data_IF_259165074105
#
_entry.id   IF_259165074105
#
_cell.length_a   1.000
_cell.length_b   1.000
_cell.length_c   1.000
_cell.angle_alpha   90.00
_cell.angle_beta   90.00
_cell.angle_gamma   90.00
#
_symmetry.space_group_name_H-M   'P 1'
#
loop_
_entity.id
_entity.type
_entity.pdbx_description
1 polymer ?
2 polymer ?
#
# COMPACT_ATOMS: atom_id res chain seq x y z
N UNK A 32 -9.12 14.29 -15.32
CA UNK A 32 -9.35 14.51 -13.87
C UNK A 32 -8.00 14.51 -13.14
N UNK A 33 -7.67 15.62 -12.47
CA UNK A 33 -6.39 15.71 -11.73
C UNK A 33 -6.53 16.68 -10.56
N UNK A 34 -6.17 16.24 -9.35
CA UNK A 34 -6.18 17.17 -8.20
C UNK A 34 -4.97 18.10 -8.37
N UNK A 35 -5.21 19.35 -8.78
CA UNK A 35 -4.07 20.27 -9.06
C UNK A 35 -4.23 21.56 -8.23
N UNK A 36 -3.12 22.17 -7.85
CA UNK A 36 -3.16 23.42 -7.04
C UNK A 36 -1.85 24.18 -7.29
N UNK A 37 -1.92 25.51 -7.44
CA UNK A 37 -0.70 26.31 -7.75
C UNK A 37 0.26 26.31 -6.56
N UNK A 38 1.56 26.37 -6.82
CA UNK A 38 2.56 26.40 -5.73
C UNK A 38 3.95 26.72 -6.27
N UNK A 39 4.84 27.21 -5.41
CA UNK A 39 6.25 27.47 -5.83
C UNK A 39 6.94 26.11 -5.99
N UNK A 40 6.59 25.14 -5.15
CA UNK A 40 7.17 23.78 -5.24
C UNK A 40 6.05 22.80 -5.58
N UNK A 41 6.17 22.07 -6.70
CA UNK A 41 5.08 21.16 -7.14
C UNK A 41 5.46 19.71 -6.79
N UNK A 42 4.55 18.99 -6.13
CA UNK A 42 4.80 17.57 -5.77
C UNK A 42 3.80 16.68 -6.52
N UNK A 43 4.31 15.74 -7.31
CA UNK A 43 3.42 14.83 -8.08
C UNK A 43 2.75 13.81 -7.19
N UNK A 44 1.66 13.21 -7.66
CA UNK A 44 0.93 12.21 -6.87
C UNK A 44 0.30 11.15 -7.74
N UNK A 45 0.49 9.87 -7.38
CA UNK A 45 -0.10 8.74 -8.16
C UNK A 45 -0.90 7.85 -7.21
N UNK A 46 -2.22 7.80 -7.38
CA UNK A 46 -3.07 7.02 -6.44
C UNK A 46 -4.01 6.11 -7.23
N UNK A 47 -4.39 4.93 -6.68
CA UNK A 47 -5.31 4.01 -7.35
C UNK A 47 -6.77 4.41 -7.11
N UNK A 48 -7.21 5.54 -7.68
CA UNK A 48 -8.61 6.01 -7.50
C UNK A 48 -9.56 4.91 -7.99
N UNK A 49 -9.09 4.04 -8.90
CA UNK A 49 -9.93 2.91 -9.39
C UNK A 49 -9.17 1.60 -9.17
N UNK A 50 -9.78 0.47 -9.56
CA UNK A 50 -9.15 -0.86 -9.30
C UNK A 50 -8.67 -1.49 -10.62
N UNK A 51 -9.10 -0.95 -11.77
CA UNK A 51 -8.65 -1.47 -13.07
C UNK A 51 -9.42 -0.86 -14.22
N UNK A 52 -8.88 -0.96 -15.44
CA UNK A 52 -9.54 -0.33 -16.63
C UNK A 52 -10.39 -1.38 -17.33
N UNK A 53 -11.32 -0.95 -18.18
CA UNK A 53 -12.21 -1.88 -18.91
C UNK A 53 -11.36 -2.95 -19.62
N UNK A 58 -9.41 -5.75 -30.79
CA UNK A 58 -8.31 -5.79 -31.80
C UNK A 58 -7.86 -4.36 -32.12
N UNK A 59 -7.29 -4.15 -33.30
CA UNK A 59 -6.86 -2.79 -33.71
C UNK A 59 -7.63 -2.39 -34.98
N UNK A 60 -8.88 -2.86 -35.11
CA UNK A 60 -9.72 -2.52 -36.28
C UNK A 60 -9.77 -0.99 -36.42
N UNK A 61 -9.37 -0.28 -35.37
CA UNK A 61 -9.36 1.22 -35.41
C UNK A 61 -8.36 1.75 -34.38
N UNK A 62 -8.26 3.07 -34.24
CA UNK A 62 -7.33 3.67 -33.24
C UNK A 62 -7.63 3.08 -31.86
N UNK A 63 -6.62 2.81 -31.01
CA UNK A 63 -6.85 2.19 -29.71
C UNK A 63 -7.94 2.93 -28.92
N UNK A 64 -7.99 4.26 -29.04
CA UNK A 64 -9.03 5.06 -28.36
C UNK A 64 -8.82 4.99 -26.84
N UNK A 65 -7.59 4.68 -26.41
CA UNK A 65 -7.27 4.65 -24.96
C UNK A 65 -8.13 3.59 -24.25
N UNK A 66 -8.35 3.76 -22.94
CA UNK A 66 -9.18 2.79 -22.16
C UNK A 66 -9.75 3.54 -20.95
N UNK A 67 -10.78 2.98 -20.30
CA UNK A 67 -11.42 3.71 -19.16
C UNK A 67 -11.46 2.81 -17.93
N UNK A 68 -11.36 3.40 -16.74
CA UNK A 68 -11.41 2.64 -15.47
C UNK A 68 -12.82 2.08 -15.29
N UNK A 69 -12.99 1.02 -14.49
CA UNK A 69 -14.34 0.38 -14.38
C UNK A 69 -14.62 -0.06 -12.94
N UNK A 70 -13.91 0.50 -11.95
CA UNK A 70 -14.22 0.16 -10.53
C UNK A 70 -13.62 1.21 -9.60
N UNK A 71 -14.47 2.09 -9.04
CA UNK A 71 -13.98 3.16 -8.15
C UNK A 71 -13.28 2.55 -6.93
N UNK A 72 -12.21 3.18 -6.46
CA UNK A 72 -11.44 2.62 -5.30
C UNK A 72 -11.62 3.55 -4.09
N UNK A 73 -12.67 3.33 -3.29
CA UNK A 73 -12.80 4.12 -2.04
C UNK A 73 -11.56 3.83 -1.19
N UNK A 74 -11.27 4.66 -0.18
CA UNK A 74 -10.00 4.52 0.58
C UNK A 74 -8.87 5.04 -0.29
N UNK A 75 -8.77 4.55 -1.54
CA UNK A 75 -7.76 5.10 -2.46
C UNK A 75 -8.01 6.58 -2.65
N UNK A 76 -9.28 6.99 -2.73
CA UNK A 76 -9.61 8.43 -2.81
C UNK A 76 -9.26 9.08 -1.47
N UNK A 77 -9.46 8.35 -0.36
CA UNK A 77 -9.10 8.88 0.97
C UNK A 77 -7.58 9.06 1.03
N UNK A 78 -6.84 8.32 0.19
CA UNK A 78 -5.36 8.48 0.16
C UNK A 78 -4.99 9.87 -0.33
N UNK A 79 -5.22 10.16 -1.62
CA UNK A 79 -4.92 11.50 -2.18
C UNK A 79 -5.39 12.56 -1.19
N UNK A 80 -6.52 12.31 -0.53
CA UNK A 80 -7.07 13.26 0.47
C UNK A 80 -5.95 13.60 1.45
N UNK A 81 -5.43 12.58 2.16
CA UNK A 81 -4.33 12.79 3.12
C UNK A 81 -3.25 13.66 2.48
N UNK A 82 -2.74 13.23 1.32
CA UNK A 82 -1.69 14.02 0.62
C UNK A 82 -2.11 15.50 0.61
N UNK A 83 -3.27 15.80 0.03
CA UNK A 83 -3.75 17.21 -0.05
C UNK A 83 -3.82 17.79 1.37
N UNK A 84 -4.37 17.02 2.31
CA UNK A 84 -4.49 17.49 3.71
C UNK A 84 -3.11 17.91 4.23
N UNK A 85 -2.11 17.05 4.03
CA UNK A 85 -0.74 17.35 4.52
C UNK A 85 -0.22 18.62 3.85
N UNK A 86 -0.42 18.74 2.53
CA UNK A 86 0.05 19.95 1.80
C UNK A 86 -0.58 21.19 2.44
N UNK A 87 -1.90 21.19 2.61
CA UNK A 87 -2.60 22.36 3.19
C UNK A 87 -2.00 22.66 4.56
N UNK A 88 -2.03 21.66 5.45
CA UNK A 88 -1.48 21.83 6.81
C UNK A 88 -0.09 22.47 6.73
N UNK A 89 0.80 21.97 5.87
CA UNK A 89 2.19 22.53 5.86
C UNK A 89 2.15 23.97 5.32
N UNK A 90 1.28 24.25 4.35
CA UNK A 90 1.15 25.64 3.84
C UNK A 90 0.70 26.54 5.00
N UNK A 91 -0.28 26.09 5.78
CA UNK A 91 -0.77 26.87 6.95
C UNK A 91 0.23 26.79 8.09
N UNK A 92 1.29 25.99 7.92
CA UNK A 92 2.32 25.84 8.99
C UNK A 92 3.47 26.82 8.72
N UNK A 93 3.55 27.97 9.42
CA UNK A 93 4.58 28.97 9.19
C UNK A 93 5.98 28.40 9.50
N UNK A 94 6.08 27.59 10.55
CA UNK A 94 7.39 27.03 10.97
C UNK A 94 8.00 26.21 9.83
N UNK A 95 7.19 25.36 9.18
CA UNK A 95 7.69 24.50 8.08
C UNK A 95 7.60 25.28 6.76
N UNK A 96 8.75 25.65 6.20
CA UNK A 96 8.79 26.35 4.89
C UNK A 96 8.02 27.68 4.98
N UNK A 97 8.58 28.75 5.59
CA UNK A 97 7.91 30.04 5.65
C UNK A 97 8.00 30.81 4.34
N UNK A 98 7.10 31.78 4.13
CA UNK A 98 7.13 32.61 2.89
C UNK A 98 7.32 31.69 1.68
N UNK A 99 6.59 30.56 1.66
CA UNK A 99 6.70 29.58 0.53
C UNK A 99 5.45 28.69 0.51
N UNK A 100 4.76 28.67 -0.63
CA UNK A 100 3.57 27.82 -0.80
C UNK A 100 3.96 26.57 -1.60
N UNK A 101 3.25 25.46 -1.38
CA UNK A 101 3.55 24.19 -2.09
C UNK A 101 2.32 23.72 -2.86
N UNK A 102 2.43 23.62 -4.18
CA UNK A 102 1.30 23.14 -5.00
C UNK A 102 1.48 21.67 -5.33
N UNK A 103 0.41 21.01 -5.78
CA UNK A 103 0.48 19.56 -6.08
C UNK A 103 -0.11 19.28 -7.46
N UNK A 104 0.36 18.22 -8.11
CA UNK A 104 -0.18 17.79 -9.43
C UNK A 104 -0.50 16.31 -9.23
N UNK A 105 -1.77 15.97 -9.00
CA UNK A 105 -2.05 14.56 -8.63
C UNK A 105 -2.95 13.93 -9.70
N UNK A 106 -2.65 12.69 -10.11
CA UNK A 106 -3.42 12.01 -11.19
C UNK A 106 -3.98 10.68 -10.67
N UNK A 107 -4.39 9.80 -11.58
CA UNK A 107 -4.97 8.48 -11.18
C UNK A 107 -4.21 7.35 -11.90
N UNK A 108 -3.59 6.45 -11.15
CA UNK A 108 -2.90 5.28 -11.75
C UNK A 108 -3.92 4.20 -12.12
N UNK A 109 -5.05 4.16 -11.41
CA UNK A 109 -6.13 3.16 -11.68
C UNK A 109 -5.53 1.75 -11.78
N UNK A 110 -4.54 1.44 -10.95
CA UNK A 110 -3.95 0.07 -10.93
C UNK A 110 -3.54 -0.34 -12.34
N UNK A 111 -3.06 0.62 -13.16
CA UNK A 111 -2.64 0.31 -14.54
C UNK A 111 -1.33 1.04 -14.85
N UNK A 112 -0.28 0.32 -15.26
CA UNK A 112 0.96 1.08 -15.57
C UNK A 112 0.64 2.08 -16.68
N UNK A 113 -0.15 1.67 -17.68
CA UNK A 113 -0.35 2.54 -18.87
C UNK A 113 -0.77 3.94 -18.43
N UNK A 114 -1.87 4.04 -17.67
CA UNK A 114 -2.34 5.37 -17.18
C UNK A 114 -1.25 5.98 -16.30
N UNK A 115 -0.63 5.16 -15.44
CA UNK A 115 0.45 5.66 -14.55
C UNK A 115 1.61 6.19 -15.41
N UNK A 116 1.96 5.46 -16.47
CA UNK A 116 3.13 5.90 -17.28
C UNK A 116 2.78 7.22 -17.96
N UNK A 117 1.61 7.27 -18.62
CA UNK A 117 1.19 8.52 -19.29
C UNK A 117 1.34 9.69 -18.30
N UNK A 118 0.99 9.47 -17.03
CA UNK A 118 1.12 10.52 -16.00
C UNK A 118 2.60 10.83 -15.76
N UNK A 119 3.43 9.79 -15.60
CA UNK A 119 4.87 10.02 -15.29
C UNK A 119 5.50 10.86 -16.40
N UNK A 120 5.08 10.62 -17.65
CA UNK A 120 5.58 11.45 -18.78
C UNK A 120 5.16 12.89 -18.53
N UNK A 121 3.91 13.09 -18.12
CA UNK A 121 3.39 14.46 -17.85
C UNK A 121 4.23 15.14 -16.76
N UNK A 122 4.83 14.34 -15.87
CA UNK A 122 5.61 14.91 -14.74
C UNK A 122 7.01 15.33 -15.20
N UNK A 123 7.57 14.63 -16.20
CA UNK A 123 8.97 14.93 -16.64
C UNK A 123 8.92 15.65 -18.00
N UNK A 124 7.78 16.25 -18.33
CA UNK A 124 7.64 16.95 -19.63
C UNK A 124 8.72 18.04 -19.72
N UNK A 125 8.88 18.83 -18.67
CA UNK A 125 9.91 19.91 -18.65
C UNK A 125 11.30 19.27 -18.62
N UNK A 126 11.49 18.24 -17.78
CA UNK A 126 12.83 17.60 -17.65
C UNK A 126 12.94 16.48 -18.70
N UNK A 145 7.57 22.23 -12.84
CA UNK A 145 8.41 21.01 -12.73
C UNK A 145 8.15 20.35 -11.36
N UNK A 146 7.90 19.03 -11.36
CA UNK A 146 7.61 18.32 -10.09
C UNK A 146 8.94 18.02 -9.37
N UNK A 147 9.16 18.65 -8.22
CA UNK A 147 10.41 18.41 -7.44
C UNK A 147 10.37 16.96 -6.91
N UNK A 148 9.17 16.44 -6.65
CA UNK A 148 9.04 15.06 -6.11
C UNK A 148 7.69 14.47 -6.52
N UNK A 149 7.63 13.13 -6.64
CA UNK A 149 6.33 12.46 -6.98
C UNK A 149 6.08 11.34 -5.98
N UNK A 150 4.94 11.39 -5.28
CA UNK A 150 4.57 10.30 -4.33
C UNK A 150 4.49 8.99 -5.12
N UNK A 151 5.22 7.96 -4.70
CA UNK A 151 5.25 6.69 -5.45
C UNK A 151 3.88 6.06 -5.55
N UNK A 152 3.67 5.19 -6.54
CA UNK A 152 2.38 4.49 -6.70
C UNK A 152 2.24 3.41 -5.63
N UNK A 153 1.09 2.72 -5.59
CA UNK A 153 0.86 1.67 -4.57
C UNK A 153 1.39 0.32 -5.07
N UNK A 154 1.06 -0.04 -6.31
CA UNK A 154 1.48 -1.35 -6.87
C UNK A 154 2.99 -1.44 -7.03
N UNK A 155 3.55 -2.64 -6.82
CA UNK A 155 5.01 -2.84 -7.00
C UNK A 155 5.35 -2.71 -8.50
N UNK A 156 4.58 -3.38 -9.36
CA UNK A 156 4.82 -3.30 -10.81
C UNK A 156 4.66 -1.89 -11.34
N UNK A 157 3.59 -1.20 -10.92
CA UNK A 157 3.33 0.19 -11.37
C UNK A 157 4.50 1.07 -10.92
N UNK A 158 4.90 0.95 -9.65
CA UNK A 158 6.01 1.78 -9.12
C UNK A 158 7.30 1.45 -9.88
N UNK A 159 7.58 0.16 -10.08
CA UNK A 159 8.79 -0.26 -10.83
C UNK A 159 8.92 0.57 -12.11
N UNK A 160 7.90 0.54 -12.97
CA UNK A 160 7.95 1.27 -14.26
C UNK A 160 8.17 2.77 -14.04
N UNK A 161 7.39 3.36 -13.13
CA UNK A 161 7.50 4.83 -12.86
C UNK A 161 8.91 5.12 -12.37
N UNK A 162 9.46 4.26 -11.51
CA UNK A 162 10.83 4.45 -10.97
C UNK A 162 11.84 4.41 -12.11
N UNK A 163 11.64 3.54 -13.10
CA UNK A 163 12.55 3.53 -14.27
C UNK A 163 12.66 4.94 -14.84
N UNK A 164 11.54 5.52 -15.31
CA UNK A 164 11.57 6.86 -15.95
C UNK A 164 12.04 7.93 -14.95
N UNK A 165 11.46 7.96 -13.75
CA UNK A 165 11.82 9.01 -12.76
C UNK A 165 13.31 8.93 -12.45
N UNK A 166 13.85 7.71 -12.31
CA UNK A 166 15.28 7.54 -12.00
C UNK A 166 16.14 8.17 -13.07
N UNK A 167 15.70 8.12 -14.33
CA UNK A 167 16.52 8.67 -15.45
C UNK A 167 16.79 10.16 -15.20
N UNK A 168 15.82 10.87 -14.63
CA UNK A 168 15.98 12.32 -14.37
C UNK A 168 16.25 12.55 -12.89
N UNK A 169 16.48 11.48 -12.14
CA UNK A 169 16.79 11.61 -10.69
C UNK A 169 15.69 12.42 -9.99
N UNK A 170 14.42 12.11 -10.29
CA UNK A 170 13.29 12.80 -9.61
C UNK A 170 12.91 11.97 -8.37
N UNK A 171 13.16 12.47 -7.14
CA UNK A 171 12.89 11.69 -5.93
C UNK A 171 11.45 11.14 -5.93
N UNK A 172 11.31 9.81 -5.84
CA UNK A 172 9.97 9.18 -5.79
C UNK A 172 9.80 8.49 -4.44
N UNK A 173 8.83 8.93 -3.63
CA UNK A 173 8.60 8.33 -2.28
C UNK A 173 7.29 7.51 -2.33
N UNK A 174 7.41 6.19 -2.43
CA UNK A 174 6.21 5.30 -2.49
C UNK A 174 5.57 5.21 -1.10
N UNK A 175 4.30 4.82 -1.04
CA UNK A 175 3.57 4.76 0.27
C UNK A 175 3.08 3.32 0.50
N UNK A 176 3.18 2.46 -0.51
CA UNK A 176 2.64 1.08 -0.37
C UNK A 176 3.58 0.07 -1.04
N UNK A 177 4.30 0.48 -2.09
CA UNK A 177 5.16 -0.48 -2.84
C UNK A 177 6.08 -1.20 -1.84
N UNK A 178 5.99 -2.53 -1.77
CA UNK A 178 6.80 -3.30 -0.79
C UNK A 178 7.55 -4.43 -1.50
N UNK A 179 7.91 -4.24 -2.78
CA UNK A 179 8.65 -5.28 -3.53
C UNK A 179 10.14 -5.20 -3.22
N UNK A 180 10.75 -6.30 -2.80
CA UNK A 180 12.21 -6.32 -2.50
C UNK A 180 12.98 -5.84 -3.72
N UNK A 181 12.49 -6.15 -4.92
CA UNK A 181 13.21 -5.78 -6.18
C UNK A 181 13.39 -4.27 -6.25
N UNK A 182 12.54 -3.50 -5.56
CA UNK A 182 12.61 -2.02 -5.62
C UNK A 182 13.82 -1.54 -4.81
N UNK A 183 14.49 -2.44 -4.09
CA UNK A 183 15.64 -2.04 -3.24
C UNK A 183 16.94 -2.09 -4.05
N UNK A 184 16.84 -2.35 -5.36
CA UNK A 184 18.04 -2.36 -6.23
C UNK A 184 18.37 -0.93 -6.63
N UNK A 185 19.13 -0.23 -5.79
CA UNK A 185 19.44 1.21 -6.05
C UNK A 185 20.26 1.35 -7.34
N UNK A 186 20.91 0.26 -7.78
CA UNK A 186 21.66 0.30 -9.06
C UNK A 186 20.68 0.68 -10.17
N UNK A 187 19.46 0.13 -10.14
CA UNK A 187 18.44 0.50 -11.16
C UNK A 187 17.52 1.58 -10.57
N UNK A 188 17.04 1.37 -9.35
CA UNK A 188 16.08 2.34 -8.75
C UNK A 188 16.87 3.34 -7.88
N UNK A 189 17.65 4.21 -8.52
CA UNK A 189 18.48 5.19 -7.77
C UNK A 189 17.60 6.21 -7.05
N UNK A 190 16.53 6.68 -7.69
CA UNK A 190 15.68 7.74 -7.09
C UNK A 190 14.39 7.16 -6.51
N UNK A 191 14.48 5.96 -5.92
CA UNK A 191 13.28 5.34 -5.30
C UNK A 191 13.39 5.37 -3.77
N UNK A 192 12.33 5.81 -3.08
CA UNK A 192 12.32 5.80 -1.59
C UNK A 192 10.94 5.29 -1.15
N UNK A 193 10.87 4.47 -0.11
CA UNK A 193 9.55 3.90 0.28
C UNK A 193 9.30 4.10 1.78
N UNK A 194 8.09 4.49 2.14
CA UNK A 194 7.72 4.74 3.56
C UNK A 194 7.04 3.48 4.12
N UNK A 195 7.24 2.33 3.47
CA UNK A 195 6.61 1.05 3.92
C UNK A 195 7.69 -0.04 3.96
N UNK A 196 7.69 -0.94 4.96
CA UNK A 196 8.66 -2.05 5.01
C UNK A 196 8.52 -2.99 3.82
N UNK A 197 9.63 -3.60 3.39
CA UNK A 197 9.62 -4.55 2.25
C UNK A 197 8.92 -5.84 2.68
N UNK A 198 8.69 -6.76 1.74
CA UNK A 198 7.96 -8.00 2.07
C UNK A 198 8.93 -9.07 2.59
N UNK A 199 10.23 -8.75 2.62
CA UNK A 199 11.22 -9.71 3.16
C UNK A 199 10.87 -9.99 4.63
N UNK A 200 10.60 -8.93 5.41
CA UNK A 200 10.23 -9.10 6.84
C UNK A 200 8.92 -9.89 6.91
N UNK A 201 7.94 -9.55 6.06
CA UNK A 201 6.63 -10.23 6.07
C UNK A 201 6.84 -11.71 5.77
N UNK A 202 7.58 -12.03 4.71
CA UNK A 202 7.82 -13.45 4.34
C UNK A 202 8.36 -14.20 5.56
N UNK A 203 9.25 -13.56 6.32
CA UNK A 203 9.83 -14.19 7.53
C UNK A 203 8.74 -14.43 8.57
N UNK A 204 7.88 -13.42 8.80
CA UNK A 204 6.84 -13.54 9.84
C UNK A 204 5.93 -14.73 9.56
N UNK A 205 5.47 -14.87 8.31
CA UNK A 205 4.55 -15.99 7.95
C UNK A 205 5.18 -17.31 8.38
N UNK A 206 6.41 -17.58 7.93
CA UNK A 206 7.11 -18.82 8.28
C UNK A 206 7.11 -18.99 9.80
N UNK A 207 7.47 -17.93 10.53
CA UNK A 207 7.46 -17.97 12.02
C UNK A 207 6.07 -18.44 12.49
N UNK A 208 5.00 -17.85 11.97
CA UNK A 208 3.61 -18.20 12.41
C UNK A 208 3.35 -19.68 12.13
N UNK A 209 3.70 -20.15 10.93
CA UNK A 209 3.44 -21.57 10.55
C UNK A 209 4.20 -22.48 11.52
N UNK A 210 5.46 -22.15 11.81
CA UNK A 210 6.28 -22.94 12.77
C UNK A 210 5.68 -22.81 14.17
N UNK A 211 5.17 -21.62 14.52
CA UNK A 211 4.61 -21.38 15.87
C UNK A 211 3.45 -22.34 16.13
N UNK A 212 2.60 -22.58 15.11
CA UNK A 212 1.41 -23.45 15.31
C UNK A 212 1.76 -24.89 14.89
N UNK A 213 3.04 -25.21 14.82
CA UNK A 213 3.48 -26.60 14.50
C UNK A 213 2.75 -27.09 13.24
N UNK A 214 2.99 -26.44 12.09
CA UNK A 214 2.41 -26.89 10.81
C UNK A 214 3.54 -27.22 9.83
N UNK A 215 3.43 -28.32 9.09
CA UNK A 215 4.52 -28.73 8.16
C UNK A 215 3.96 -28.84 6.74
N UNK A 216 2.64 -28.86 6.60
CA UNK A 216 2.01 -29.03 5.26
C UNK A 216 1.22 -27.77 4.92
N UNK A 217 1.71 -26.94 3.99
CA UNK A 217 1.04 -25.65 3.67
C UNK A 217 0.97 -25.46 2.15
N UNK A 218 0.09 -24.57 1.68
CA UNK A 218 0.00 -24.28 0.25
C UNK A 218 0.57 -22.91 -0.06
N UNK A 219 0.33 -22.39 -1.27
CA UNK A 219 0.88 -21.06 -1.68
C UNK A 219 0.09 -20.51 -2.86
N UNK A 220 -0.32 -19.24 -2.79
CA UNK A 220 -1.03 -18.59 -3.93
C UNK A 220 -0.57 -17.13 -4.03
N UNK A 221 0.17 -16.79 -5.08
CA UNK A 221 0.72 -15.42 -5.21
C UNK A 221 0.27 -14.80 -6.54
N UNK A 222 0.06 -13.49 -6.57
CA UNK A 222 -0.30 -12.80 -7.83
C UNK A 222 0.87 -12.91 -8.81
N UNK A 223 0.59 -13.07 -10.10
CA UNK A 223 1.66 -13.17 -11.11
C UNK A 223 2.18 -11.75 -11.39
N UNK A 224 2.88 -11.16 -10.42
CA UNK A 224 3.45 -9.81 -10.58
C UNK A 224 4.49 -9.58 -9.47
N UNK A 225 5.04 -8.36 -9.40
CA UNK A 225 6.12 -8.05 -8.40
C UNK A 225 5.66 -8.32 -6.97
N UNK A 226 4.44 -7.91 -6.60
CA UNK A 226 4.05 -8.09 -5.18
C UNK A 226 3.42 -9.48 -5.01
N UNK A 227 4.26 -10.51 -4.97
CA UNK A 227 3.75 -11.89 -4.82
C UNK A 227 4.80 -12.92 -5.21
N UNK A 228 5.16 -12.95 -6.49
CA UNK A 228 6.14 -13.95 -6.98
C UNK A 228 7.47 -13.78 -6.23
N UNK A 229 8.07 -12.57 -6.18
CA UNK A 229 9.30 -12.34 -5.40
C UNK A 229 9.08 -12.61 -3.90
N UNK A 230 7.98 -12.10 -3.33
CA UNK A 230 7.70 -12.29 -1.90
C UNK A 230 7.60 -13.75 -1.54
N UNK A 231 6.87 -14.53 -2.35
CA UNK A 231 6.70 -16.00 -2.08
C UNK A 231 8.09 -16.66 -2.13
N UNK A 232 8.92 -16.28 -3.10
CA UNK A 232 10.28 -16.86 -3.22
C UNK A 232 10.97 -16.76 -1.86
N UNK A 233 10.90 -15.59 -1.22
CA UNK A 233 11.53 -15.40 0.12
C UNK A 233 10.92 -16.39 1.10
N UNK A 234 9.58 -16.48 1.13
CA UNK A 234 8.89 -17.38 2.08
C UNK A 234 9.28 -18.83 1.79
N UNK A 235 9.25 -19.24 0.53
CA UNK A 235 9.71 -20.61 0.20
C UNK A 235 11.05 -20.84 0.92
N UNK A 236 12.02 -19.94 0.72
CA UNK A 236 13.34 -20.09 1.38
C UNK A 236 13.16 -20.07 2.90
N UNK A 237 12.27 -19.21 3.40
CA UNK A 237 11.98 -19.18 4.86
C UNK A 237 11.51 -20.58 5.27
N UNK A 238 10.61 -21.18 4.49
CA UNK A 238 10.17 -22.56 4.77
C UNK A 238 11.26 -23.52 4.32
N UNK A 239 11.03 -24.84 4.41
CA UNK A 239 12.10 -25.81 4.06
C UNK A 239 13.22 -25.67 5.10
N UNK A 240 13.74 -24.46 5.28
CA UNK A 240 14.77 -24.22 6.33
C UNK A 240 14.15 -24.50 7.69
N UNK A 241 12.91 -24.04 7.90
CA UNK A 241 12.20 -24.32 9.18
C UNK A 241 11.56 -25.71 9.09
N UNK A 242 11.80 -26.43 8.00
CA UNK A 242 11.22 -27.79 7.82
C UNK A 242 9.72 -27.68 7.61
N UNK A 243 9.28 -26.82 6.68
CA UNK A 243 7.83 -26.65 6.38
C UNK A 243 7.60 -26.98 4.91
N UNK A 244 7.16 -28.21 4.62
CA UNK A 244 6.94 -28.64 3.21
C UNK A 244 5.82 -27.81 2.58
N UNK A 245 5.95 -27.48 1.29
CA UNK A 245 4.87 -26.73 0.58
C UNK A 245 4.09 -27.73 -0.28
N UNK A 246 2.82 -27.97 0.05
CA UNK A 246 1.98 -28.94 -0.70
C UNK A 246 1.90 -28.52 -2.16
N UNK A 247 1.57 -27.25 -2.42
CA UNK A 247 1.40 -26.78 -3.83
C UNK A 247 1.69 -25.28 -3.91
N UNK A 248 2.05 -24.81 -5.11
CA UNK A 248 2.29 -23.35 -5.32
C UNK A 248 1.50 -22.90 -6.54
N UNK A 249 0.66 -21.87 -6.40
CA UNK A 249 -0.21 -21.44 -7.53
C UNK A 249 -0.03 -19.94 -7.78
N UNK A 250 -0.26 -19.49 -9.02
CA UNK A 250 -0.16 -18.04 -9.35
C UNK A 250 -1.51 -17.56 -9.88
N UNK A 251 -2.00 -16.43 -9.38
CA UNK A 251 -3.33 -15.89 -9.80
C UNK A 251 -3.13 -14.48 -10.34
N UNK A 252 -4.12 -13.95 -11.07
CA UNK A 252 -4.03 -12.57 -11.62
C UNK A 252 -5.42 -11.93 -11.62
N UNK A 253 -5.47 -10.59 -11.65
CA UNK A 253 -6.77 -9.87 -11.68
C UNK A 253 -7.54 -10.28 -12.94
N UNK A 254 -6.83 -10.74 -13.96
CA UNK A 254 -7.48 -11.10 -15.25
C UNK A 254 -7.19 -12.55 -15.60
N UNK A 255 -7.11 -13.42 -14.59
CA UNK A 255 -6.90 -14.88 -14.85
C UNK A 255 -8.12 -15.42 -15.60
N UNK A 256 -7.90 -16.20 -16.65
CA UNK A 256 -9.01 -16.80 -17.43
C UNK A 256 -9.85 -17.68 -16.48
N UNK A 257 -11.16 -17.78 -16.74
CA UNK A 257 -12.04 -18.61 -15.89
C UNK A 257 -11.42 -20.01 -15.77
N UNK A 258 -10.88 -20.54 -16.88
CA UNK A 258 -10.20 -21.85 -16.84
C UNK A 258 -9.12 -21.80 -15.75
N UNK A 259 -8.19 -20.85 -15.84
CA UNK A 259 -7.13 -20.70 -14.82
C UNK A 259 -7.77 -20.75 -13.43
N UNK A 260 -8.83 -19.97 -13.21
CA UNK A 260 -9.50 -19.92 -11.87
C UNK A 260 -9.94 -21.34 -11.51
N UNK A 261 -10.60 -22.03 -12.42
CA UNK A 261 -11.08 -23.41 -12.12
C UNK A 261 -9.86 -24.27 -11.74
N UNK A 262 -8.79 -24.20 -12.53
CA UNK A 262 -7.60 -25.05 -12.28
C UNK A 262 -7.05 -24.78 -10.88
N UNK A 263 -6.87 -23.49 -10.53
CA UNK A 263 -6.26 -23.15 -9.20
C UNK A 263 -7.21 -23.64 -8.10
N UNK A 264 -8.52 -23.45 -8.28
CA UNK A 264 -9.51 -23.95 -7.28
C UNK A 264 -9.36 -25.47 -7.17
N UNK A 265 -9.19 -26.14 -8.31
CA UNK A 265 -9.00 -27.62 -8.31
C UNK A 265 -7.76 -27.97 -7.50
N UNK A 266 -6.66 -27.24 -7.71
CA UNK A 266 -5.39 -27.51 -6.97
C UNK A 266 -5.58 -27.12 -5.49
N UNK A 267 -6.36 -26.07 -5.23
CA UNK A 267 -6.67 -25.71 -3.81
C UNK A 267 -7.31 -26.94 -3.19
N UNK A 268 -8.31 -27.52 -3.86
CA UNK A 268 -8.91 -28.80 -3.38
C UNK A 268 -7.91 -29.91 -3.69
N UNK A 269 -8.28 -31.18 -3.48
CA UNK A 269 -7.31 -32.28 -3.69
C UNK A 269 -6.23 -32.20 -2.61
N UNK A 270 -5.53 -31.07 -2.53
CA UNK A 270 -4.45 -30.89 -1.53
C UNK A 270 -4.97 -31.19 -0.13
N UNK A 271 -4.20 -31.96 0.66
CA UNK A 271 -4.60 -32.24 2.07
C UNK A 271 -4.14 -31.08 2.97
N UNK A 272 -3.32 -30.17 2.43
CA UNK A 272 -2.86 -29.00 3.21
C UNK A 272 -4.08 -28.15 3.60
N UNK A 273 -4.22 -27.85 4.89
CA UNK A 273 -5.35 -27.00 5.36
C UNK A 273 -4.88 -25.54 5.45
N UNK A 274 -3.59 -25.33 5.75
CA UNK A 274 -3.05 -23.94 5.79
C UNK A 274 -2.60 -23.55 4.38
N UNK A 275 -3.00 -22.37 3.92
CA UNK A 275 -2.63 -21.89 2.56
C UNK A 275 -2.19 -20.42 2.65
N UNK A 276 -0.88 -20.16 2.48
CA UNK A 276 -0.37 -18.76 2.49
C UNK A 276 -0.78 -18.10 1.18
N UNK A 277 -1.06 -16.79 1.20
CA UNK A 277 -1.55 -16.09 -0.03
C UNK A 277 -0.91 -14.71 -0.13
N UNK A 278 -0.01 -14.51 -1.11
CA UNK A 278 0.64 -13.19 -1.33
C UNK A 278 0.01 -12.50 -2.54
N UNK A 279 -1.03 -11.70 -2.34
CA UNK A 279 -1.73 -11.09 -3.50
C UNK A 279 -2.54 -9.86 -3.07
N UNK A 280 -2.65 -8.86 -3.96
CA UNK A 280 -3.48 -7.67 -3.67
C UNK A 280 -4.96 -8.05 -3.78
N UNK A 281 -5.87 -7.18 -3.35
CA UNK A 281 -7.30 -7.48 -3.37
C UNK A 281 -7.80 -7.81 -4.77
N UNK A 282 -7.54 -7.00 -5.82
CA UNK A 282 -8.09 -7.28 -7.15
C UNK A 282 -7.70 -8.67 -7.68
N UNK A 283 -6.44 -9.07 -7.54
CA UNK A 283 -5.99 -10.36 -8.13
C UNK A 283 -6.68 -11.54 -7.44
N UNK A 284 -6.89 -11.45 -6.11
CA UNK A 284 -7.49 -12.59 -5.37
C UNK A 284 -9.02 -12.53 -5.44
N UNK A 285 -9.57 -11.38 -5.83
CA UNK A 285 -11.05 -11.23 -5.93
C UNK A 285 -11.64 -12.38 -6.77
N UNK A 286 -11.16 -12.63 -8.01
CA UNK A 286 -11.75 -13.66 -8.87
C UNK A 286 -11.66 -15.06 -8.26
N UNK A 287 -10.51 -15.42 -7.70
CA UNK A 287 -10.32 -16.78 -7.14
C UNK A 287 -11.32 -17.00 -5.99
N UNK A 288 -11.35 -16.08 -5.03
CA UNK A 288 -12.22 -16.29 -3.83
C UNK A 288 -13.67 -16.45 -4.28
N UNK A 289 -14.10 -15.69 -5.30
CA UNK A 289 -15.50 -15.75 -5.76
C UNK A 289 -15.87 -17.21 -6.06
N UNK A 290 -15.05 -17.88 -6.87
CA UNK A 290 -15.35 -19.29 -7.26
C UNK A 290 -15.21 -20.21 -6.04
N UNK A 291 -14.22 -19.97 -5.18
CA UNK A 291 -14.06 -20.79 -3.95
C UNK A 291 -15.38 -20.70 -3.16
N UNK A 292 -15.99 -19.52 -3.13
CA UNK A 292 -17.26 -19.33 -2.37
C UNK A 292 -18.36 -20.21 -2.98
N UNK A 293 -18.55 -20.11 -4.31
CA UNK A 293 -19.58 -20.94 -5.00
C UNK A 293 -19.19 -22.41 -4.82
N UNK A 294 -17.91 -22.74 -4.99
CA UNK A 294 -17.46 -24.14 -4.71
C UNK A 294 -17.74 -24.42 -3.24
N UNK A 295 -17.92 -23.36 -2.44
CA UNK A 295 -18.27 -23.54 -1.00
C UNK A 295 -17.17 -24.35 -0.31
N UNK A 296 -15.93 -24.18 -0.74
CA UNK A 296 -14.78 -24.89 -0.08
C UNK A 296 -14.53 -24.22 1.26
N UNK A 297 -14.84 -24.91 2.36
CA UNK A 297 -14.69 -24.31 3.72
C UNK A 297 -13.75 -25.19 4.56
N UNK A 298 -13.24 -24.64 5.67
CA UNK A 298 -12.31 -25.39 6.53
C UNK A 298 -10.86 -25.15 6.13
N UNK A 299 -10.65 -24.32 5.11
CA UNK A 299 -9.26 -23.99 4.68
C UNK A 299 -8.84 -22.71 5.40
N UNK A 300 -7.77 -22.78 6.19
CA UNK A 300 -7.27 -21.56 6.91
C UNK A 300 -6.36 -20.77 5.97
N UNK A 301 -6.52 -19.44 5.93
CA UNK A 301 -5.72 -18.59 5.00
C UNK A 301 -4.82 -17.65 5.79
N UNK A 302 -3.57 -17.47 5.34
CA UNK A 302 -2.64 -16.52 6.00
C UNK A 302 -2.51 -15.28 5.10
N UNK A 303 -3.25 -14.21 5.40
CA UNK A 303 -3.24 -13.00 4.54
C UNK A 303 -1.81 -12.45 4.39
N UNK A 304 -1.61 -11.54 3.44
CA UNK A 304 -0.25 -10.98 3.20
C UNK A 304 -0.29 -9.45 3.12
N UNK A 305 -0.98 -8.80 4.07
CA UNK A 305 -1.00 -7.31 4.12
C UNK A 305 -1.85 -6.74 2.99
N UNK A 306 -1.51 -7.05 1.74
CA UNK A 306 -2.23 -6.46 0.58
C UNK A 306 -3.74 -6.73 0.71
N UNK A 307 -4.11 -7.95 1.12
CA UNK A 307 -5.55 -8.31 1.19
C UNK A 307 -5.96 -8.59 2.64
N UNK A 308 -5.11 -8.24 3.60
CA UNK A 308 -5.41 -8.53 5.02
C UNK A 308 -6.54 -7.62 5.50
N UNK A 309 -6.63 -6.41 4.91
CA UNK A 309 -7.70 -5.46 5.29
C UNK A 309 -8.48 -5.03 4.05
N UNK A 310 -8.47 -5.85 3.00
CA UNK A 310 -9.15 -5.49 1.72
C UNK A 310 -10.64 -5.80 1.82
N UNK A 311 -11.50 -4.79 1.66
CA UNK A 311 -12.96 -5.01 1.69
C UNK A 311 -13.37 -5.83 0.45
N UNK A 312 -12.57 -5.78 -0.62
CA UNK A 312 -12.86 -6.54 -1.86
C UNK A 312 -13.07 -8.02 -1.49
N UNK A 313 -12.27 -8.54 -0.57
CA UNK A 313 -12.36 -9.98 -0.17
C UNK A 313 -13.06 -10.08 1.18
N UNK A 314 -12.81 -9.13 2.08
CA UNK A 314 -13.40 -9.20 3.44
C UNK A 314 -14.86 -8.73 3.40
N UNK A 315 -15.78 -9.65 3.06
CA UNK A 315 -17.22 -9.32 2.98
C UNK A 315 -18.03 -10.46 3.61
N UNK A 316 -19.09 -10.18 4.41
CA UNK A 316 -19.84 -11.24 5.10
C UNK A 316 -20.33 -12.34 4.16
N UNK A 317 -20.72 -11.99 2.93
CA UNK A 317 -21.27 -12.97 1.97
C UNK A 317 -20.24 -14.08 1.73
N UNK A 318 -18.96 -13.83 2.04
CA UNK A 318 -17.89 -14.83 1.80
C UNK A 318 -17.32 -15.31 3.14
N UNK A 319 -17.81 -14.77 4.27
CA UNK A 319 -17.21 -15.13 5.58
C UNK A 319 -17.22 -16.66 5.76
N UNK A 320 -18.04 -17.37 4.99
CA UNK A 320 -18.14 -18.85 5.14
C UNK A 320 -16.79 -19.48 4.85
N UNK A 321 -16.03 -18.88 3.91
CA UNK A 321 -14.69 -19.44 3.53
C UNK A 321 -13.58 -18.50 4.00
N UNK A 322 -13.73 -17.18 3.81
CA UNK A 322 -12.65 -16.22 4.15
C UNK A 322 -12.63 -15.98 5.66
N UNK A 323 -13.56 -16.58 6.40
CA UNK A 323 -13.63 -16.38 7.86
C UNK A 323 -12.37 -16.84 8.56
N UNK A 324 -12.00 -16.20 9.67
CA UNK A 324 -10.81 -16.61 10.44
C UNK A 324 -9.54 -16.52 9.62
N UNK A 325 -9.37 -15.46 8.84
CA UNK A 325 -8.13 -15.26 8.03
C UNK A 325 -7.13 -14.41 8.82
N UNK A 326 -6.07 -15.04 9.35
CA UNK A 326 -5.02 -14.28 10.10
C UNK A 326 -4.11 -13.59 9.07
N UNK A 327 -3.95 -12.27 9.18
CA UNK A 327 -3.13 -11.51 8.22
C UNK A 327 -2.22 -10.50 8.89
N UNK A 328 -1.48 -9.72 8.10
CA UNK A 328 -0.51 -8.76 8.69
C UNK A 328 -0.88 -7.33 8.29
N UNK A 329 -1.03 -6.44 9.29
CA UNK A 329 -1.36 -5.04 9.02
C UNK A 329 -0.21 -4.13 9.49
N UNK A 330 0.00 -3.00 8.80
CA UNK A 330 1.09 -2.07 9.18
C UNK A 330 0.67 -1.33 10.47
N UNK A 331 1.66 -0.90 11.26
CA UNK A 331 1.37 -0.17 12.52
C UNK A 331 0.45 1.01 12.22
N UNK A 332 -0.67 1.12 12.94
CA UNK A 332 -1.65 2.20 12.67
C UNK A 332 -1.06 3.56 13.06
N UNK A 333 -1.05 4.51 12.12
CA UNK A 333 -0.54 5.88 12.42
C UNK A 333 -1.68 6.78 12.89
N UNK A 334 -1.37 8.04 13.21
CA UNK A 334 -2.40 8.97 13.72
C UNK A 334 -2.29 10.32 13.00
N UNK A 335 -3.21 10.60 12.08
CA UNK A 335 -3.23 11.93 11.39
C UNK A 335 -4.32 12.77 12.05
N UNK A 336 -3.99 13.76 12.90
CA UNK A 336 -5.00 14.54 13.62
C UNK A 336 -5.79 15.49 12.72
N UNK A 337 -7.10 15.62 12.95
CA UNK A 337 -7.93 16.57 12.18
C UNK A 337 -8.23 16.06 10.77
N UNK A 338 -7.88 14.82 10.47
CA UNK A 338 -8.07 14.27 9.10
C UNK A 338 -9.54 13.91 8.89
N UNK A 339 -10.19 13.39 9.94
CA UNK A 339 -11.62 13.00 9.83
C UNK A 339 -12.44 14.19 9.31
N UNK A 340 -12.29 15.36 9.93
CA UNK A 340 -13.09 16.54 9.52
C UNK A 340 -12.80 16.89 8.06
N UNK A 341 -11.53 16.78 7.65
CA UNK A 341 -11.14 17.06 6.25
C UNK A 341 -11.91 16.14 5.31
N UNK A 342 -12.00 14.85 5.66
CA UNK A 342 -12.70 13.86 4.80
C UNK A 342 -14.18 14.25 4.68
N UNK A 343 -14.77 14.75 5.77
CA UNK A 343 -16.22 15.08 5.79
C UNK A 343 -16.48 16.40 5.07
N UNK A 344 -15.46 17.25 4.94
CA UNK A 344 -15.64 18.58 4.31
C UNK A 344 -15.43 18.49 2.80
N UNK A 345 -15.60 17.29 2.23
CA UNK A 345 -15.48 17.12 0.74
C UNK A 345 -16.85 17.34 0.10
N UNK A 346 -16.88 17.89 -1.12
CA UNK A 346 -18.18 18.16 -1.82
C UNK A 346 -17.88 18.65 -3.24
N UNK A 347 -18.62 18.20 -4.29
CA UNK A 347 -18.42 18.72 -5.64
C UNK A 347 -18.76 20.21 -5.67
N UNK A 348 -18.40 20.91 -6.75
CA UNK A 348 -18.60 22.38 -6.80
C UNK A 348 -17.65 23.02 -5.78
N UNK A 349 -17.54 22.43 -4.59
CA UNK A 349 -16.58 22.92 -3.57
C UNK A 349 -15.22 22.29 -3.87
N UNK A 350 -14.16 22.73 -3.19
CA UNK A 350 -12.79 22.19 -3.39
C UNK A 350 -12.27 22.60 -4.78
N UNK A 351 -12.94 22.17 -5.84
CA UNK A 351 -12.55 22.56 -7.24
C UNK A 351 -11.23 21.87 -7.61
N UNK A 352 -10.17 22.10 -6.83
CA UNK A 352 -8.84 21.51 -7.15
C UNK A 352 -8.96 20.00 -7.29
N UNK A 353 -9.62 19.35 -6.32
CA UNK A 353 -9.79 17.87 -6.37
C UNK A 353 -10.87 17.52 -7.38
N UNK A 354 -10.57 17.61 -8.68
CA UNK A 354 -11.55 17.26 -9.72
C UNK A 354 -12.05 15.84 -9.54
N UNK A 355 -11.41 15.07 -8.64
CA UNK A 355 -11.80 13.67 -8.41
C UNK A 355 -13.07 13.60 -7.56
N UNK A 356 -13.52 14.75 -7.03
CA UNK A 356 -14.70 14.75 -6.14
C UNK A 356 -15.95 14.35 -6.92
N UNK A 357 -16.19 14.99 -8.06
CA UNK A 357 -17.40 14.69 -8.88
C UNK A 357 -17.60 13.17 -8.90
N UNK A 358 -16.66 12.44 -9.50
CA UNK A 358 -16.76 10.96 -9.55
C UNK A 358 -17.14 10.43 -8.18
N UNK A 359 -16.28 10.65 -7.18
CA UNK A 359 -16.57 10.18 -5.79
C UNK A 359 -18.05 10.41 -5.48
N UNK A 360 -18.50 11.67 -5.55
CA UNK A 360 -19.91 12.00 -5.21
C UNK A 360 -20.87 11.09 -5.99
N UNK A 361 -20.71 11.03 -7.31
CA UNK A 361 -21.57 10.16 -8.15
C UNK A 361 -21.58 8.75 -7.56
N UNK A 362 -20.39 8.23 -7.23
CA UNK A 362 -20.29 6.83 -6.72
C UNK A 362 -20.91 6.73 -5.33
N UNK A 363 -20.71 7.73 -4.47
CA UNK A 363 -21.21 7.63 -3.07
C UNK A 363 -22.68 8.02 -2.95
N UNK A 364 -23.25 8.64 -3.99
CA UNK A 364 -24.66 9.11 -3.90
C UNK A 364 -25.43 8.72 -5.17
N UNK A 365 -24.95 7.67 -5.87
CA UNK A 365 -25.66 7.20 -7.09
C UNK A 365 -26.13 8.39 -7.91
N UNK A 366 -25.20 9.28 -8.29
CA UNK A 366 -25.56 10.49 -9.09
C UNK A 366 -25.17 10.26 -10.55
N UNK A 407 -26.05 16.19 0.29
CA UNK A 407 -26.21 14.89 1.02
C UNK A 407 -24.97 14.63 1.87
N UNK A 408 -25.16 14.27 3.14
CA UNK A 408 -24.02 14.04 4.07
C UNK A 408 -23.25 12.78 3.64
N UNK A 409 -21.92 12.83 3.69
CA UNK A 409 -21.09 11.65 3.35
C UNK A 409 -21.41 10.53 4.35
N UNK A 410 -21.53 10.88 5.64
CA UNK A 410 -21.79 9.86 6.70
C UNK A 410 -23.09 9.11 6.39
N UNK A 411 -24.03 9.77 5.71
CA UNK A 411 -25.34 9.14 5.39
C UNK A 411 -25.11 7.83 4.62
N UNK A 412 -24.15 7.82 3.69
CA UNK A 412 -23.87 6.60 2.89
C UNK A 412 -22.61 5.91 3.44
N UNK A 413 -22.74 4.63 3.83
CA UNK A 413 -21.57 3.89 4.36
C UNK A 413 -20.63 3.53 3.20
N UNK A 414 -19.32 3.61 3.43
CA UNK A 414 -18.31 3.29 2.38
C UNK A 414 -16.91 3.36 3.00
N UNK A 415 -15.93 2.54 2.55
CA UNK A 415 -14.60 2.51 3.20
C UNK A 415 -13.93 3.90 3.28
N UNK A 416 -14.50 4.90 2.61
CA UNK A 416 -13.86 6.25 2.58
C UNK A 416 -13.79 6.83 3.99
N UNK A 417 -14.91 6.86 4.70
CA UNK A 417 -14.93 7.45 6.07
C UNK A 417 -15.11 6.32 7.09
N UNK A 418 -15.46 5.13 6.62
CA UNK A 418 -15.64 3.95 7.51
C UNK A 418 -14.26 3.34 7.80
N UNK A 419 -13.46 3.99 8.64
CA UNK A 419 -12.09 3.48 8.95
C UNK A 419 -11.85 3.57 10.45
N UNK A 420 -11.14 2.58 11.01
CA UNK A 420 -10.85 2.57 12.47
C UNK A 420 -9.37 2.87 12.71
N UNK A 421 -8.51 2.44 11.79
CA UNK A 421 -7.05 2.66 11.94
C UNK A 421 -6.47 3.18 10.62
N UNK A 422 -5.81 4.34 10.65
CA UNK A 422 -5.17 4.89 9.42
C UNK A 422 -3.75 4.33 9.31
N UNK A 423 -3.50 3.48 8.31
CA UNK A 423 -2.17 2.85 8.15
C UNK A 423 -1.48 3.39 6.90
N UNK A 424 -1.92 2.95 5.72
CA UNK A 424 -1.33 3.45 4.44
C UNK A 424 -1.59 4.96 4.34
N UNK A 425 -2.73 5.43 4.86
CA UNK A 425 -3.02 6.88 4.87
C UNK A 425 -1.92 7.61 5.64
N UNK A 426 -1.52 7.06 6.79
CA UNK A 426 -0.43 7.67 7.60
C UNK A 426 0.88 7.61 6.80
N UNK A 427 1.11 6.50 6.09
CA UNK A 427 2.33 6.37 5.27
C UNK A 427 2.39 7.55 4.28
N UNK A 428 1.28 7.84 3.61
CA UNK A 428 1.22 8.98 2.65
C UNK A 428 1.54 10.28 3.40
N UNK A 429 0.99 10.44 4.61
CA UNK A 429 1.22 11.68 5.40
C UNK A 429 2.72 11.86 5.65
N UNK A 430 3.39 10.80 6.11
CA UNK A 430 4.85 10.86 6.39
C UNK A 430 5.59 11.08 5.06
N UNK A 431 5.12 10.46 3.98
CA UNK A 431 5.81 10.57 2.67
C UNK A 431 5.90 12.04 2.26
N UNK A 432 4.79 12.79 2.36
CA UNK A 432 4.79 14.22 1.94
C UNK A 432 5.54 15.04 2.98
N UNK A 433 5.47 14.64 4.25
CA UNK A 433 6.20 15.35 5.33
C UNK A 433 7.71 15.15 5.16
N UNK A 434 8.12 13.94 4.77
CA UNK A 434 9.56 13.65 4.55
C UNK A 434 10.12 14.64 3.51
N UNK A 435 9.38 14.84 2.41
CA UNK A 435 9.82 15.80 1.35
C UNK A 435 9.81 17.20 1.95
N UNK A 436 8.75 17.56 2.68
CA UNK A 436 8.65 18.90 3.29
C UNK A 436 9.92 19.17 4.11
N UNK A 437 10.32 18.21 4.95
CA UNK A 437 11.52 18.42 5.82
C UNK A 437 12.77 18.57 4.96
N UNK A 438 12.91 17.74 3.92
CA UNK A 438 14.08 17.84 3.02
C UNK A 438 14.14 19.25 2.43
N UNK A 439 13.01 19.78 1.96
CA UNK A 439 12.97 21.14 1.38
C UNK A 439 13.33 22.16 2.47
N UNK A 440 12.79 21.97 3.68
CA UNK A 440 13.06 22.91 4.80
C UNK A 440 14.56 22.88 5.11
N UNK A 441 15.17 21.69 5.10
CA UNK A 441 16.64 21.58 5.31
C UNK A 441 17.36 22.46 4.29
N UNK A 442 17.01 22.33 3.02
CA UNK A 442 17.63 23.17 1.95
C UNK A 442 17.38 24.63 2.30
N UNK A 443 16.16 24.96 2.71
CA UNK A 443 15.80 26.36 3.09
C UNK A 443 16.69 26.82 4.24
N UNK A 444 17.20 25.87 5.04
CA UNK A 444 18.01 26.24 6.24
C UNK A 444 19.35 25.49 6.21
N UNK A 445 20.22 25.80 5.24
CA UNK A 445 21.56 25.18 5.18
C UNK A 445 22.64 26.27 5.27
N UNK A 446 23.42 26.27 6.37
CA UNK A 446 24.48 27.28 6.55
C UNK A 446 25.57 27.09 5.49
N UNK A 447 26.11 28.16 4.88
CA UNK A 447 27.19 28.04 3.91
C UNK A 447 28.39 27.31 4.55
N UNK A 448 29.04 26.41 3.81
CA UNK A 448 30.16 25.63 4.36
C UNK A 448 29.67 24.40 5.10
N UNK A 449 28.34 24.24 5.21
CA UNK A 449 27.76 23.06 5.90
C UNK A 449 26.83 22.33 4.93
N UNK A 450 26.95 22.63 3.63
CA UNK A 450 26.07 22.02 2.62
C UNK A 450 26.51 20.61 2.27
N UNK A 451 25.57 19.67 2.18
CA UNK A 451 25.90 18.27 1.80
C UNK A 451 26.40 18.26 0.34
N UNK A 452 26.27 19.39 -0.36
CA UNK A 452 26.77 19.49 -1.76
C UNK A 452 28.27 19.79 -1.76
N UNK A 453 28.87 19.92 -2.94
CA UNK A 453 30.34 20.14 -3.04
C UNK A 453 30.74 21.45 -2.35
N UNK A 454 32.01 21.57 -1.96
CA UNK A 454 32.50 22.81 -1.30
C UNK A 454 31.59 23.16 -0.12
N UNK A 455 30.92 22.16 0.45
CA UNK A 455 29.98 22.40 1.56
C UNK A 455 28.97 23.47 1.18
N UNK A 456 28.59 23.52 -0.10
CA UNK A 456 27.65 24.56 -0.57
C UNK A 456 26.21 24.10 -0.36
N UNK A 457 25.30 25.04 -0.08
CA UNK A 457 23.86 24.70 0.08
C UNK A 457 23.15 24.86 -1.26
N UNK A 458 21.87 24.48 -1.33
CA UNK A 458 21.09 24.61 -2.58
C UNK A 458 20.15 25.83 -2.48
N UNK A 459 20.11 26.65 -3.53
CA UNK A 459 19.19 27.82 -3.54
C UNK A 459 17.75 27.33 -3.72
N UNK A 460 16.99 27.23 -2.63
CA UNK A 460 15.60 26.69 -2.72
C UNK A 460 14.79 27.54 -3.70
N UNK A 461 15.17 28.80 -3.88
CA UNK A 461 14.49 29.65 -4.90
C UNK A 461 14.54 28.90 -6.23
N UNK A 462 15.64 28.21 -6.50
CA UNK A 462 15.76 27.40 -7.74
C UNK A 462 16.23 25.99 -7.34
N UNK A 463 15.45 25.32 -6.50
CA UNK A 463 15.84 23.96 -6.01
C UNK A 463 15.69 22.96 -7.18
N UNK A 464 16.61 21.99 -7.26
CA UNK A 464 16.55 20.96 -8.34
C UNK A 464 16.17 19.61 -7.72
N UNK A 465 15.50 18.74 -8.48
CA UNK A 465 15.02 17.45 -7.92
C UNK A 465 16.18 16.65 -7.34
N UNK A 466 17.32 16.60 -8.05
CA UNK A 466 18.47 15.78 -7.57
C UNK A 466 18.92 16.30 -6.20
N UNK A 467 18.87 17.62 -5.99
CA UNK A 467 19.26 18.22 -4.69
C UNK A 467 18.32 17.69 -3.60
N UNK A 468 17.02 17.64 -3.90
CA UNK A 468 16.03 17.10 -2.91
C UNK A 468 16.37 15.63 -2.64
N UNK A 469 16.67 14.87 -3.70
CA UNK A 469 17.05 13.44 -3.53
C UNK A 469 18.22 13.36 -2.57
N UNK A 470 19.29 14.14 -2.82
CA UNK A 470 20.46 14.15 -1.91
C UNK A 470 19.96 14.29 -0.47
N UNK A 471 19.22 15.36 -0.18
CA UNK A 471 18.74 15.61 1.21
C UNK A 471 17.87 14.45 1.67
N UNK A 472 16.98 13.96 0.80
CA UNK A 472 16.06 12.85 1.18
C UNK A 472 16.89 11.64 1.63
N UNK A 473 18.01 11.38 0.96
CA UNK A 473 18.90 10.27 1.38
C UNK A 473 19.36 10.51 2.81
N UNK A 474 19.79 11.74 3.11
CA UNK A 474 20.29 12.08 4.47
C UNK A 474 19.18 12.78 5.25
N UNK A 475 18.03 12.11 5.43
CA UNK A 475 16.90 12.72 6.18
C UNK A 475 16.80 12.07 7.56
N UNK A 476 16.78 12.88 8.63
CA UNK A 476 16.58 12.29 9.98
C UNK A 476 15.69 13.20 10.83
N UNK A 477 14.38 13.23 10.53
CA UNK A 477 13.44 14.02 11.36
C UNK A 477 12.58 13.05 12.19
N UNK A 478 11.63 13.59 12.96
CA UNK A 478 10.78 12.73 13.83
C UNK A 478 9.32 12.78 13.33
N UNK A 479 8.55 11.75 13.68
CA UNK A 479 7.14 11.66 13.24
C UNK A 479 6.22 12.42 14.18
N UNK A 480 5.00 12.71 13.74
CA UNK A 480 4.00 13.34 14.65
C UNK A 480 3.67 12.36 15.78
N UNK A 481 3.74 11.05 15.49
CA UNK A 481 3.45 10.02 16.52
C UNK A 481 4.60 9.96 17.52
N UNK A 482 5.63 10.80 17.32
CA UNK A 482 6.81 10.77 18.21
C UNK A 482 7.73 9.61 17.83
N UNK A 483 8.30 9.66 16.63
CA UNK A 483 9.15 8.53 16.15
C UNK A 483 10.16 9.07 15.13
N UNK A 484 11.46 8.89 15.41
CA UNK A 484 12.51 9.34 14.46
C UNK A 484 12.33 8.61 13.12
N UNK A 485 12.20 9.36 12.03
CA UNK A 485 12.00 8.76 10.67
C UNK A 485 13.27 9.02 9.86
N UNK A 486 13.86 7.97 9.28
CA UNK A 486 15.13 8.15 8.53
C UNK A 486 15.30 6.97 7.57
N UNK A 487 15.12 7.22 6.26
CA UNK A 487 15.23 6.14 5.25
C UNK A 487 16.59 5.45 5.38
N UNK A 488 16.65 4.16 5.02
CA UNK A 488 17.91 3.38 5.12
C UNK A 488 18.74 3.60 3.85
N UNK A 489 19.84 2.85 3.71
CA UNK A 489 20.72 2.98 2.52
C UNK A 489 19.91 2.70 1.26
N UNK A 490 18.95 1.76 1.35
CA UNK A 490 18.10 1.40 0.18
C UNK A 490 16.81 2.21 0.22
N UNK A 491 16.82 3.36 0.90
CA UNK A 491 15.63 4.23 0.94
C UNK A 491 14.40 3.49 1.45
N UNK A 492 14.54 2.72 2.52
CA UNK A 492 13.40 1.95 3.07
C UNK A 492 13.37 2.11 4.60
N UNK A 493 12.20 2.46 5.17
CA UNK A 493 12.08 2.54 6.65
C UNK A 493 11.25 1.35 7.12
N UNK A 494 11.49 0.84 8.33
CA UNK A 494 10.79 -0.39 8.79
C UNK A 494 9.85 -0.09 9.96
N UNK A 495 8.93 -1.01 10.26
CA UNK A 495 8.01 -0.84 11.39
C UNK A 495 7.39 -2.19 11.77
N UNK A 496 7.04 -2.36 13.05
CA UNK A 496 6.47 -3.64 13.52
C UNK A 496 5.14 -3.89 12.81
N UNK A 497 4.75 -5.15 12.63
CA UNK A 497 3.46 -5.49 11.98
C UNK A 497 2.38 -5.70 13.03
N UNK A 498 1.18 -6.06 12.61
CA UNK A 498 0.06 -6.28 13.57
C UNK A 498 -0.74 -7.51 13.15
N UNK A 499 -0.48 -8.66 13.77
CA UNK A 499 -1.24 -9.91 13.45
C UNK A 499 -2.73 -9.60 13.61
N UNK A 500 -3.54 -9.89 12.59
CA UNK A 500 -5.00 -9.57 12.65
C UNK A 500 -5.79 -10.83 12.32
N UNK A 501 -6.92 -11.06 13.01
CA UNK A 501 -7.78 -12.23 12.68
C UNK A 501 -9.19 -11.73 12.35
N UNK A 502 -9.75 -12.18 11.23
CA UNK A 502 -11.10 -11.73 10.81
C UNK A 502 -12.17 -12.36 11.70
N UNK A 503 -13.07 -11.54 12.25
CA UNK A 503 -14.14 -12.05 13.15
C UNK A 503 -15.47 -11.43 12.73
N UNK A 504 -16.58 -12.15 12.98
CA UNK A 504 -17.92 -11.63 12.61
C UNK A 504 -18.52 -10.87 13.79
N UNK A 505 -19.17 -9.73 13.54
CA UNK A 505 -19.78 -8.93 14.62
C UNK A 505 -21.29 -9.18 14.64
N UNK A 506 -21.86 -9.77 15.71
CA UNK A 506 -23.29 -10.08 15.75
C UNK A 506 -24.13 -8.81 15.64
N UNK A 507 -23.55 -7.66 15.99
CA UNK A 507 -24.29 -6.37 15.95
C UNK A 507 -24.75 -6.06 14.53
N UNK A 508 -23.84 -6.17 13.54
CA UNK A 508 -24.19 -5.80 12.14
C UNK A 508 -23.87 -6.95 11.19
N UNK A 509 -23.34 -8.07 11.71
CA UNK A 509 -22.95 -9.20 10.86
C UNK A 509 -21.81 -8.84 9.94
N UNK A 510 -21.13 -7.71 10.21
CA UNK A 510 -19.98 -7.26 9.38
C UNK A 510 -18.70 -7.96 9.85
N UNK A 511 -17.63 -7.87 9.06
CA UNK A 511 -16.38 -8.61 9.42
C UNK A 511 -15.43 -7.68 10.17
N UNK A 512 -15.34 -7.83 11.50
CA UNK A 512 -14.45 -6.98 12.33
C UNK A 512 -13.07 -7.63 12.41
N UNK A 513 -12.01 -6.85 12.21
CA UNK A 513 -10.63 -7.39 12.27
C UNK A 513 -10.06 -7.16 13.66
N UNK A 514 -9.85 -8.24 14.43
CA UNK A 514 -9.37 -8.11 15.82
C UNK A 514 -7.86 -8.33 15.87
N UNK A 515 -7.10 -7.36 16.40
CA UNK A 515 -5.64 -7.57 16.55
C UNK A 515 -5.44 -8.76 17.48
N UNK A 516 -4.56 -9.69 17.11
CA UNK A 516 -4.36 -10.92 17.94
C UNK A 516 -2.92 -10.95 18.43
N UNK A 517 -2.01 -10.23 17.79
CA UNK A 517 -0.62 -10.31 18.19
C UNK A 517 0.23 -9.22 17.54
N UNK A 518 1.55 -9.33 17.64
CA UNK A 518 2.45 -8.32 17.02
C UNK A 518 3.72 -8.98 16.50
N UNK A 519 4.39 -8.35 15.54
CA UNK A 519 5.69 -8.87 15.04
C UNK A 519 6.73 -7.74 15.10
N UNK A 520 7.60 -7.77 16.12
CA UNK A 520 8.58 -6.66 16.29
C UNK A 520 9.73 -6.83 15.31
N UNK A 521 9.76 -6.00 14.25
CA UNK A 521 10.87 -6.04 13.26
C UNK A 521 12.15 -5.58 13.96
N UNK A 522 12.06 -4.61 14.87
CA UNK A 522 13.25 -4.07 15.57
C UNK A 522 13.80 -5.10 16.55
N UNK A 523 13.03 -6.15 16.86
CA UNK A 523 13.47 -7.15 17.84
C UNK A 523 14.51 -8.09 17.22
N UNK A 524 14.93 -9.13 17.96
CA UNK A 524 15.93 -10.09 17.44
C UNK A 524 15.20 -11.28 16.80
N UNK A 525 15.96 -12.23 16.24
CA UNK A 525 15.34 -13.41 15.59
C UNK A 525 14.80 -14.37 16.66
N UNK A 526 13.64 -14.97 16.42
CA UNK A 526 13.07 -15.95 17.37
C UNK A 526 12.35 -15.27 18.51
N UNK A 527 12.59 -13.97 18.70
CA UNK A 527 11.94 -13.20 19.80
C UNK A 527 11.21 -11.99 19.21
N UNK A 528 10.74 -12.11 17.95
CA UNK A 528 10.09 -10.98 17.25
C UNK A 528 8.61 -11.25 17.02
N UNK A 529 8.14 -12.47 17.27
CA UNK A 529 6.75 -12.86 16.94
C UNK A 529 5.94 -13.07 18.22
N UNK A 530 4.81 -12.37 18.36
CA UNK A 530 3.93 -12.56 19.53
C UNK A 530 2.50 -12.80 19.03
N UNK A 531 1.95 -14.00 19.31
CA UNK A 531 0.57 -14.33 18.87
C UNK A 531 -0.21 -14.88 20.06
N UNK A 532 -1.11 -14.09 20.64
CA UNK A 532 -1.96 -14.60 21.74
C UNK A 532 -2.84 -15.72 21.18
N UNK A 533 -2.68 -16.95 21.66
CA UNK A 533 -3.44 -18.09 21.10
C UNK A 533 -4.94 -17.79 21.24
N UNK A 534 -5.31 -17.04 22.27
CA UNK A 534 -6.74 -16.64 22.44
C UNK A 534 -7.08 -15.60 21.37
N UNK A 535 -8.38 -15.28 21.22
CA UNK A 535 -8.82 -14.26 20.23
C UNK A 535 -8.63 -14.83 18.81
N UNK A 536 -8.25 -16.10 18.70
CA UNK A 536 -8.01 -16.73 17.36
C UNK A 536 -9.19 -17.64 17.02
N UNK A 537 -10.13 -17.17 16.19
CA UNK A 537 -11.25 -18.05 15.78
C UNK A 537 -10.84 -18.85 14.54
N UNK A 538 -10.15 -19.98 14.72
CA UNK A 538 -9.71 -20.82 13.58
C UNK A 538 -10.91 -21.04 12.66
N UNK A 539 -10.71 -20.92 11.34
CA UNK A 539 -11.80 -21.14 10.36
C UNK A 539 -13.01 -20.25 10.69
N UNK A 540 -12.77 -19.08 11.27
CA UNK A 540 -13.87 -18.13 11.56
C UNK A 540 -14.62 -18.46 12.84
N UNK A 541 -14.51 -19.68 13.35
CA UNK A 541 -15.33 -20.04 14.54
C UNK A 541 -14.53 -20.94 15.50
N UNK A 542 -14.08 -22.11 15.03
CA UNK A 542 -13.40 -23.07 15.93
C UNK A 542 -12.27 -22.38 16.71
N UNK A 543 -12.05 -22.80 17.96
CA UNK A 543 -10.96 -22.21 18.78
C UNK A 543 -9.88 -23.27 19.02
N UNK A 544 -9.88 -24.34 18.22
CA UNK A 544 -8.84 -25.40 18.34
C UNK A 544 -7.89 -25.31 17.14
N UNK A 545 -6.59 -25.21 17.41
CA UNK A 545 -5.58 -25.10 16.32
C UNK A 545 -5.89 -26.16 15.25
N UNK A 546 -6.06 -25.77 13.97
CA UNK A 546 -6.40 -26.72 12.91
C UNK A 546 -5.24 -27.71 12.68
N UNK A 547 -5.51 -28.84 12.02
CA UNK A 547 -4.46 -29.84 11.72
C UNK A 547 -4.01 -29.68 10.27
N UNK A 548 -2.70 -29.48 10.06
CA UNK A 548 -2.16 -29.32 8.68
C UNK A 548 -0.83 -30.05 8.55
N UNK A 549 -0.87 -31.39 8.53
CA UNK A 549 0.37 -32.20 8.41
C UNK A 549 0.28 -33.07 7.15
N UNK B 1 0.24 -2.95 -1.15
CA UNK B 1 0.46 -3.79 -2.36
C UNK B 1 1.97 -3.90 -2.63
N UNK B 2 -3.89 -2.80 -3.56
CA UNK B 2 -4.45 -1.46 -3.69
C UNK B 2 -5.38 -1.15 -2.53
N UNK B 3 -5.06 -1.67 -1.34
CA UNK B 3 -5.76 -2.83 -0.80
C UNK B 3 -6.43 -3.64 -1.90
#
# INVERSE_FOLDING_TARGET
MKTIIALSYIFCLVFADYKDDDDKAAAYGPDQRAQKKGDIILGGLFPIHFGVAAKDQDLKSRPESVECIRYNFRGFRWLQAMIFAIEEINSSPALLPNLTLGYRIFDTCNTVSKALEATLSFVAQNKIDSLNLDEFCNCSEHIPSTIAVVGATGSGVSTAVANLLGLFYIPQVSYASSSRLLSNKNQFKSFLRTIPNDEHQATAMADIIEYFRWNWVGTIAADDDYGRPGIEKFREEAEERDICIDFSELISQYSDEEEIQHVVEVIQNSTAKVIVVFSSGPDLEPLIKEIVRRNITGKIWLASEAWASSSLIAMPQYFHVVGGTIGFALKAGQIPGFREFLKKVHPRKSVHNGFAKEFWEETFNCHLQEGAKGPLPVDTFLRGHEESGDRFSNSSTAFRPLCTGDENISSVETPYIDYTHLRISYNVYLAVYSIAHALQDIYTCLPGRGLFTNGSCADIKKVEAWQVLKHLRHLNFTNNMGEQVTFDECGDLVGNYSIINWHLSPEDGSIVFKEVGYYNVYAKKGERLFINEEKILWSGFSREVPFSNCSRDCLAGTRKGIIEGEPTCCFECVECPDGEYSDETDASACNKCPDDFWSNENHTSCIAKEIEFLSWTEPFGIALTLFAVLGIFLTAFVLGVFIKFRNTPIVKATNRELSYLLLFSLLCCFSSSLFFIGEPQDWTCRLRQPAFGISFVLCISCILVKTNRVLLVFEAKIPTSFHRKWWGLNLQFLLVFLCTFMQIVICVIWLYTAPPSSYRNQELEDEIIFITCHEGSLMALGFLIGYTCLLAAICFFFAFKSRKLPENFNEAKFITFSMLIFFIVWISFIPAYASTYGKFVSAVEVIAILAASFGLLACIFFNKIYIILFKPSRNTIEEVRCSTAAHAFKVAARATLRRSNV
XVG
#
